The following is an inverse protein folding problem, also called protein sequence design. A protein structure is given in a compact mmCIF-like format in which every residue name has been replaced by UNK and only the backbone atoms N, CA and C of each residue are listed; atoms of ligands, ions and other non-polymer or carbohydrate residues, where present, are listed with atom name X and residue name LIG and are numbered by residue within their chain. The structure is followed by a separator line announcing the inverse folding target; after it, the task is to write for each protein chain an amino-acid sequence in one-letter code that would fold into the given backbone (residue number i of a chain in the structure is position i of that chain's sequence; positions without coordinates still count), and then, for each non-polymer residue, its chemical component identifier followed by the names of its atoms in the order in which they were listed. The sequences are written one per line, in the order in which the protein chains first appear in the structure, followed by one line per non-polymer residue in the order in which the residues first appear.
data_IF_645214451763
#
_entry.id   IF_645214451763
#
_cell.length_a   1.000
_cell.length_b   1.000
_cell.length_c   1.000
_cell.angle_alpha   90.00
_cell.angle_beta   90.00
_cell.angle_gamma   90.00
#
_symmetry.space_group_name_H-M   'P 1'
#
loop_
_entity.id
_entity.type
_entity.pdbx_description
1 polymer ?
#
# COMPACT_ATOMS: atom_id res chain seq x y z
N UNK A 1 31.27 -12.03 14.76
CA UNK A 1 31.91 -11.44 16.24
C UNK A 1 31.19 -9.63 15.80
N UNK A 2 29.73 -9.49 16.28
CA UNK A 2 29.24 -8.11 16.13
C UNK A 2 28.79 -7.53 17.83
N UNK A 3 29.81 -7.00 17.76
CA UNK A 3 29.28 -6.07 19.06
C UNK A 3 28.97 -4.58 18.50
N UNK A 4 27.76 -4.33 18.70
CA UNK A 4 28.01 -2.88 18.92
C UNK A 4 26.21 -2.51 19.37
N UNK A 5 26.09 -2.13 20.47
CA UNK A 5 25.02 -1.27 20.71
C UNK A 5 24.11 -1.45 21.89
N UNK A 6 24.17 -2.99 22.70
CA UNK A 6 23.61 -2.85 23.96
C UNK A 6 23.68 -2.03 25.11
N UNK A 7 22.61 -1.25 25.24
CA UNK A 7 22.84 -0.18 26.57
C UNK A 7 23.05 -0.61 27.58
N UNK A 8 24.02 -0.06 28.76
CA UNK A 8 24.67 -0.57 29.53
C UNK A 8 23.23 -0.94 30.91
N UNK A 9 22.21 -0.97 30.28
CA UNK A 9 20.60 -0.85 31.60
C UNK A 9 20.46 -2.56 31.09
N UNK A 10 20.54 -2.64 29.31
CA UNK A 10 20.46 -4.28 29.49
C UNK A 10 21.52 -5.06 29.88
N UNK A 11 22.59 -4.91 29.73
CA UNK A 11 23.55 -5.75 30.26
C UNK A 11 23.64 -6.47 32.02
N UNK A 12 22.96 -5.13 32.76
CA UNK A 12 22.87 -5.20 34.05
C UNK A 12 21.76 -6.67 34.42
N UNK A 13 20.33 -6.52 33.52
CA UNK A 13 19.07 -6.76 33.83
C UNK A 13 19.76 -8.63 33.41
N UNK A 14 20.45 -8.51 31.94
CA UNK A 14 20.87 -9.90 31.86
C UNK A 14 22.06 -10.41 33.09
N UNK A 15 22.67 -9.59 33.41
CA UNK A 15 23.81 -10.17 34.73
C UNK A 15 23.43 -10.72 35.64
N UNK A 16 22.14 -10.30 36.03
CA UNK A 16 21.48 -10.33 37.31
C UNK A 16 20.75 -11.53 37.12
N UNK A 17 20.09 -12.06 36.34
CA UNK A 17 19.50 -13.54 35.88
C UNK A 17 20.45 -14.90 35.39
N UNK A 18 21.95 -14.67 35.08
CA UNK A 18 22.86 -15.44 34.99
C UNK A 18 22.91 -16.02 33.68
N UNK A 19 22.14 -14.95 32.40
CA UNK A 19 22.13 -14.92 30.73
C UNK A 19 22.99 -15.01 30.57
N UNK A 20 24.02 -14.48 31.33
CA UNK A 20 25.83 -14.23 30.59
C UNK A 20 26.93 -15.57 31.41
N UNK A 21 27.37 -16.65 30.96
CA UNK A 21 28.44 -17.21 31.26
C UNK A 21 29.58 -15.95 31.73
N UNK A 22 30.61 -16.72 32.49
CA UNK A 22 32.02 -15.84 32.65
C UNK A 22 32.60 -15.51 31.64
N UNK A 23 32.22 -16.12 30.24
CA UNK A 23 32.62 -15.48 28.94
C UNK A 23 32.05 -14.68 28.36
N UNK A 24 31.03 -14.05 29.04
CA UNK A 24 30.23 -13.09 28.30
C UNK A 24 29.44 -13.62 27.03
N UNK A 25 29.01 -14.91 27.06
CA UNK A 25 28.34 -15.40 25.92
C UNK A 25 26.81 -15.74 26.50
N UNK A 26 25.73 -15.40 25.89
CA UNK A 26 24.14 -15.42 26.08
C UNK A 26 24.13 -16.85 25.95
N UNK A 27 23.46 -16.93 26.93
CA UNK A 27 22.55 -18.47 27.33
C UNK A 27 21.31 -18.60 27.64
N UNK A 28 20.28 -17.79 26.83
CA UNK A 28 18.74 -17.36 26.43
C UNK A 28 18.31 -18.55 25.53
N UNK A 29 17.49 -19.59 25.89
CA UNK A 29 16.78 -20.28 24.95
C UNK A 29 15.56 -19.79 24.97
N UNK A 30 14.87 -20.16 23.72
CA UNK A 30 13.94 -19.91 23.78
C UNK A 30 12.31 -20.17 24.80
N UNK A 31 12.77 -20.86 25.56
CA UNK A 31 11.75 -21.20 26.82
C UNK A 31 12.59 -20.07 28.10
N UNK A 32 12.94 -19.13 27.65
CA UNK A 32 13.33 -18.30 28.66
C UNK A 32 12.95 -16.74 28.32
N UNK A 33 12.40 -16.64 27.02
CA UNK A 33 12.29 -15.70 26.17
C UNK A 33 10.99 -14.74 27.27
N UNK A 34 9.83 -16.01 27.88
CA UNK A 34 8.44 -15.27 27.78
C UNK A 34 8.87 -14.88 29.39
N UNK A 35 9.63 -15.03 30.41
CA UNK A 35 10.19 -14.81 31.19
C UNK A 35 10.57 -13.48 31.13
N UNK A 36 11.50 -13.56 30.85
CA UNK A 36 12.46 -11.81 29.73
C UNK A 36 11.21 -10.79 29.61
N UNK A 37 10.72 -11.54 29.08
CA UNK A 37 9.65 -10.33 28.18
C UNK A 37 8.85 -9.64 29.45
N UNK A 38 7.88 -10.95 30.43
CA UNK A 38 7.29 -10.72 31.75
C UNK A 38 7.75 -9.42 32.36
N UNK A 39 9.50 -9.69 32.58
CA UNK A 39 9.94 -8.56 33.46
C UNK A 39 10.11 -6.58 32.64
N UNK A 40 10.27 -6.98 31.42
CA UNK A 40 10.56 -6.06 30.39
C UNK A 40 9.54 -5.04 30.59
N UNK A 41 8.14 -5.94 30.29
CA UNK A 41 7.02 -5.22 30.31
C UNK A 41 6.43 -4.24 31.38
N UNK A 42 7.07 -4.07 32.57
CA UNK A 42 6.86 -3.76 33.37
C UNK A 42 7.69 -2.36 33.93
N UNK A 43 8.43 -1.74 32.43
CA UNK A 43 9.32 -0.92 32.53
C UNK A 43 9.61 0.08 31.73
N UNK A 44 8.41 1.14 31.22
CA UNK A 44 8.45 2.03 30.20
C UNK A 44 9.48 2.55 29.20
N UNK A 45 10.87 2.35 29.37
CA UNK A 45 12.05 2.69 28.66
C UNK A 45 12.44 1.49 27.84
N UNK A 46 11.46 0.22 27.68
CA UNK A 46 12.17 -0.93 27.51
C UNK A 46 11.34 -1.14 25.87
N UNK A 47 10.31 -0.50 25.48
CA UNK A 47 9.27 -1.07 24.60
C UNK A 47 10.35 -0.44 23.30
N UNK A 48 10.68 0.40 23.38
CA UNK A 48 11.62 1.46 21.93
C UNK A 48 12.78 0.49 21.25
N UNK A 49 12.94 -0.25 22.55
CA UNK A 49 14.14 -1.25 22.52
C UNK A 49 14.14 -2.81 21.32
N UNK A 50 12.99 -3.45 22.28
CA UNK A 50 12.31 -4.45 21.82
C UNK A 50 12.15 -4.50 20.24
N UNK A 51 11.16 -3.40 19.60
CA UNK A 51 11.44 -3.25 18.22
C UNK A 51 12.57 -2.99 17.50
N UNK A 52 14.13 -2.71 17.87
CA UNK A 52 15.13 -2.70 17.28
C UNK A 52 15.67 -3.71 17.45
N UNK A 53 15.49 -4.86 18.67
CA UNK A 53 16.12 -5.79 18.67
C UNK A 53 15.54 -7.20 17.68
N UNK A 54 14.14 -7.13 17.74
CA UNK A 54 13.15 -7.87 16.65
C UNK A 54 13.50 -7.32 15.50
N UNK A 55 13.63 -6.38 14.93
CA UNK A 55 14.35 -5.50 13.55
C UNK A 55 15.40 -6.73 12.95
N UNK A 56 16.34 -6.11 14.27
CA UNK A 56 17.59 -6.34 13.84
C UNK A 56 17.99 -7.84 13.89
N UNK A 57 17.37 -8.70 14.38
CA UNK A 57 17.37 -10.50 14.35
C UNK A 57 16.79 -10.99 13.33
N UNK A 58 15.93 -10.74 12.67
CA UNK A 58 15.71 -11.56 11.46
C UNK A 58 14.54 -12.72 12.07
N UNK A 59 14.19 -12.44 13.51
CA UNK A 59 13.30 -13.46 13.64
C UNK A 59 11.84 -13.42 13.05
N UNK A 60 11.82 -13.80 11.81
CA UNK A 60 10.86 -14.62 11.22
C UNK A 60 10.21 -15.83 12.04
N UNK A 61 9.19 -14.95 13.22
CA UNK A 61 7.76 -15.93 13.89
C UNK A 61 7.21 -16.28 12.53
N UNK A 62 7.25 -17.50 12.58
CA UNK A 62 6.15 -18.11 11.36
C UNK A 62 4.84 -18.01 11.67
N UNK A 63 4.40 -16.90 12.27
CA UNK A 63 2.92 -16.37 12.98
C UNK A 63 2.65 -16.17 12.22
N UNK A 64 1.30 -16.29 11.52
CA UNK A 64 0.28 -15.12 10.43
C UNK A 64 0.69 -13.65 11.12
N UNK A 65 1.12 -12.97 10.90
CA UNK A 65 1.63 -11.38 11.11
C UNK A 65 0.28 -10.85 10.55
N UNK A 66 -0.33 -10.26 11.45
CA UNK A 66 -1.46 -9.57 11.00
C UNK A 66 -1.24 -8.48 10.57
N UNK A 67 -1.75 -7.60 9.69
CA UNK A 67 -1.21 -6.64 8.65
C UNK A 67 -2.11 -5.37 9.63
N UNK A 68 -1.54 -4.04 9.73
CA UNK A 68 -2.38 -3.02 9.87
C UNK A 68 -2.38 -2.23 8.65
N UNK A 69 -3.42 -2.54 7.64
CA UNK A 69 -3.51 -2.01 6.42
C UNK A 69 -3.11 -0.70 6.09
N UNK A 70 -4.15 0.08 6.64
CA UNK A 70 -4.03 1.75 7.16
C UNK A 70 -2.27 2.02 6.88
N UNK A 71 -1.00 1.68 7.78
CA UNK A 71 -0.38 1.92 7.58
C UNK A 71 0.74 1.40 6.47
N UNK A 72 0.12 1.00 5.32
CA UNK A 72 0.66 0.58 4.10
C UNK A 72 0.26 1.24 3.57
N UNK A 73 -1.00 1.97 3.27
CA UNK A 73 -1.29 2.90 2.51
C UNK A 73 -1.49 4.47 2.98
N UNK A 74 -1.00 5.53 3.59
CA UNK A 74 -0.95 6.90 3.61
C UNK A 74 -1.54 7.95 2.90
N UNK A 75 -2.91 8.05 3.23
CA UNK A 75 -3.43 9.42 2.92
C UNK A 75 -3.56 10.53 3.44
N UNK A 76 -2.37 10.92 3.74
CA UNK A 76 -1.67 12.46 4.38
C UNK A 76 -1.30 13.31 3.16
N UNK A 77 -2.20 14.09 3.50
CA UNK A 77 -1.62 15.51 2.87
C UNK A 77 -0.40 15.85 2.56
N UNK A 78 -0.19 16.67 1.50
CA UNK A 78 1.29 16.50 0.69
C UNK A 78 2.26 15.66 0.88
N UNK A 79 1.46 14.25 0.46
CA UNK A 79 2.26 13.51 0.07
C UNK A 79 2.22 13.10 -1.36
N UNK A 80 3.41 12.71 -1.89
CA UNK A 80 3.82 12.08 -3.57
C UNK A 80 4.60 11.08 -3.90
N UNK A 81 4.23 9.98 -4.69
CA UNK A 81 5.14 9.39 -5.27
C UNK A 81 5.61 8.98 -6.69
N UNK A 82 6.62 9.30 -7.02
CA UNK A 82 7.14 9.43 -8.72
C UNK A 82 7.79 7.98 -8.65
N UNK A 83 7.11 7.36 -10.04
CA UNK A 83 7.73 5.38 -10.09
C UNK A 83 8.10 5.94 -11.53
N UNK A 84 8.94 4.90 -11.81
CA UNK A 84 9.42 4.79 -12.99
C UNK A 84 9.86 3.64 -13.10
N UNK A 85 10.08 3.19 -14.65
CA UNK A 85 10.29 1.75 -15.11
C UNK A 85 11.22 1.27 -14.96
N UNK A 86 11.81 -0.20 -14.39
CA UNK A 86 13.02 -0.08 -13.76
C UNK A 86 13.10 -1.74 -14.50
N UNK A 87 14.34 -2.55 -13.83
CA UNK A 87 14.65 -3.61 -14.37
C UNK A 87 13.77 -4.77 -16.03
N UNK A 88 14.72 -3.67 -16.92
CA UNK A 88 14.21 -3.80 -18.34
C UNK A 88 12.85 -3.51 -18.85
N UNK A 89 12.28 -2.64 -18.10
CA UNK A 89 10.81 -1.92 -18.41
C UNK A 89 11.19 -0.67 -18.85
N UNK A 90 9.83 -0.33 -19.93
CA UNK A 90 9.41 0.82 -21.01
C UNK A 90 9.89 1.61 -19.62
N UNK A 91 10.88 3.18 -20.86
CA UNK A 91 11.14 4.25 -19.74
C UNK A 91 9.54 5.48 -19.96
N UNK A 92 9.15 5.06 -20.62
CA UNK A 92 7.74 5.76 -21.26
C UNK A 92 6.58 5.72 -20.22
N UNK A 93 6.29 4.92 -19.37
CA UNK A 93 5.31 5.43 -18.38
C UNK A 93 5.82 5.49 -16.95
N UNK A 94 6.50 6.81 -16.85
CA UNK A 94 6.74 7.13 -15.50
C UNK A 94 5.74 7.90 -14.92
N UNK A 95 5.00 7.80 -13.98
CA UNK A 95 3.85 8.91 -13.25
C UNK A 95 4.35 9.09 -12.21
N UNK A 96 3.77 10.58 -11.19
CA UNK A 96 3.86 10.50 -10.50
C UNK A 96 1.99 10.63 -9.62
N UNK A 97 2.17 10.13 -8.72
CA UNK A 97 0.59 10.20 -7.54
C UNK A 97 0.91 11.49 -6.80
N UNK A 98 -0.15 12.00 -6.28
CA UNK A 98 0.01 12.65 -5.29
C UNK A 98 -1.17 13.00 -4.76
N UNK A 99 -0.95 13.13 -3.55
CA UNK A 99 -2.13 13.08 -2.28
C UNK A 99 -2.70 15.02 -2.33
N UNK A 100 -4.25 15.01 -3.21
CA UNK A 100 -4.35 16.53 -2.82
C UNK A 100 -5.00 17.11 -1.58
N UNK A 101 -4.76 18.36 -1.81
CA UNK A 101 -5.31 19.27 -0.33
C UNK A 101 -6.96 18.92 -0.56
N UNK A 102 -7.89 18.86 -1.81
CA UNK A 102 -8.98 18.88 -1.94
C UNK A 102 -9.24 17.56 -1.80
N UNK A 103 -10.79 17.06 -0.57
CA UNK A 103 -11.92 16.12 -0.82
C UNK A 103 -12.83 15.72 -1.51
N UNK A 104 -13.18 14.87 -1.93
CA UNK A 104 -14.34 14.43 -2.71
C UNK A 104 -15.27 14.01 -1.59
N UNK A 105 -16.75 15.01 -1.92
CA UNK A 105 -17.70 14.78 -1.83
C UNK A 105 -18.23 13.06 -2.24
N UNK A 106 -18.49 12.14 -1.00
CA UNK A 106 -18.59 10.77 -1.54
C UNK A 106 -20.72 9.95 -1.47
N UNK A 107 -20.96 11.45 -0.39
CA UNK A 107 -22.33 10.94 -0.08
C UNK A 107 -22.35 10.48 1.46
N UNK A 108 -23.19 10.15 2.04
CA UNK A 108 -23.58 9.38 3.30
C UNK A 108 -22.28 10.29 4.51
N UNK A 109 -22.24 11.83 4.24
CA UNK A 109 -21.81 12.58 5.06
C UNK A 109 -19.78 12.07 4.87
N UNK A 110 -19.73 11.06 4.27
CA UNK A 110 -17.98 11.04 4.21
C UNK A 110 -17.75 12.05 2.88
N UNK A 111 -15.90 11.93 3.57
CA UNK A 111 -15.17 13.03 2.82
C UNK A 111 -13.95 12.31 2.30
N UNK A 112 -13.85 11.65 0.81
CA UNK A 112 -13.00 10.90 0.53
C UNK A 112 -11.53 11.77 -0.16
N UNK A 113 -10.49 10.96 0.05
CA UNK A 113 -8.84 11.60 -0.44
C UNK A 113 -9.17 11.69 -1.98
N UNK A 114 -8.65 12.44 -2.57
CA UNK A 114 -8.24 12.21 -3.71
C UNK A 114 -7.19 12.61 -3.86
N UNK A 115 -6.45 11.01 -5.05
CA UNK A 115 -5.19 10.86 -5.90
C UNK A 115 -4.87 11.43 -7.14
N UNK A 116 -4.29 12.57 -7.35
CA UNK A 116 -4.26 12.51 -8.54
C UNK A 116 -2.73 11.76 -9.36
N UNK A 117 -2.91 11.68 -10.69
CA UNK A 117 -2.21 10.81 -11.59
C UNK A 117 -1.72 11.97 -12.50
N UNK A 118 -0.35 12.18 -12.73
CA UNK A 118 0.08 12.97 -13.75
C UNK A 118 1.83 11.70 -14.18
N UNK A 119 1.55 12.53 -15.76
CA UNK A 119 2.69 11.07 -16.28
C UNK A 119 3.68 12.29 -16.66
N UNK A 120 4.79 12.06 -17.23
CA UNK A 120 5.77 12.98 -17.79
C UNK A 120 5.66 13.26 -19.28
N UNK A 121 4.92 12.47 -19.89
CA UNK A 121 4.41 12.41 -21.43
C UNK A 121 3.01 13.50 -21.30
N UNK A 122 2.68 14.59 -21.85
CA UNK A 122 2.00 15.94 -21.37
C UNK A 122 0.60 14.98 -22.38
N UNK A 123 0.53 14.22 -23.04
CA UNK A 123 -0.21 14.32 -24.12
C UNK A 123 -0.90 12.77 -23.78
N UNK A 124 -0.13 12.00 -22.26
CA UNK A 124 -0.86 10.76 -21.75
C UNK A 124 -2.54 11.17 -21.17
N UNK A 125 -3.49 10.01 -21.53
CA UNK A 125 -4.79 10.23 -21.25
C UNK A 125 -5.09 10.32 -19.67
N UNK A 126 -4.19 9.79 -18.88
CA UNK A 126 -4.03 9.67 -17.27
C UNK A 126 -3.59 10.80 -16.91
N UNK A 127 -3.36 11.64 -17.72
CA UNK A 127 -2.55 13.01 -16.62
C UNK A 127 -4.61 13.72 -16.46
N UNK A 128 -4.14 14.08 -15.50
CA UNK A 128 -5.87 14.39 -14.69
C UNK A 128 -6.46 13.37 -14.17
N UNK A 129 -6.22 12.07 -14.18
CA UNK A 129 -7.05 10.99 -13.22
C UNK A 129 -6.83 11.37 -12.21
N UNK A 130 -7.92 11.45 -10.92
CA UNK A 130 -7.72 11.59 -9.95
C UNK A 130 -8.47 10.39 -9.26
N UNK A 131 -8.20 9.82 -8.50
CA UNK A 131 -8.91 8.59 -7.78
C UNK A 131 -9.47 8.63 -6.24
N UNK A 132 -10.85 8.64 -5.83
CA UNK A 132 -11.47 8.73 -4.81
C UNK A 132 -11.00 7.41 -3.73
N UNK A 133 -10.02 7.88 -2.17
CA UNK A 133 -10.07 6.82 -1.27
C UNK A 133 -10.48 7.28 0.34
N UNK A 134 -10.80 6.64 0.76
CA UNK A 134 -11.72 6.99 2.34
C UNK A 134 -11.05 5.55 3.10
N UNK A 135 -10.27 6.07 4.39
CA UNK A 135 -9.74 5.16 5.21
C UNK A 135 -10.84 5.60 6.49
N UNK A 136 -11.34 4.43 6.59
CA UNK A 136 -12.70 4.58 7.93
C UNK A 136 -11.27 4.24 9.00
N UNK A 137 -12.03 5.63 10.04
CA UNK A 137 -11.00 5.77 11.02
C UNK A 137 -11.61 5.04 12.22
N UNK A 138 -12.56 4.13 12.07
CA UNK A 138 -13.27 3.63 13.06
C UNK A 138 -12.48 1.89 12.85
N UNK A 139 -12.37 1.69 11.91
CA UNK A 139 -12.32 -0.14 11.72
C UNK A 139 -10.73 0.14 10.81
N UNK A 140 -10.19 0.93 10.55
CA UNK A 140 -9.05 0.93 9.97
C UNK A 140 -9.44 0.48 8.55
N UNK A 141 -10.71 0.02 7.71
CA UNK A 141 -10.34 -0.34 6.53
C UNK A 141 -10.34 0.73 5.32
N UNK A 142 -9.19 0.38 4.84
CA UNK A 142 -9.51 1.16 2.98
C UNK A 142 -10.77 1.07 2.46
N UNK A 143 -11.19 1.97 1.44
CA UNK A 143 -12.16 1.86 0.71
C UNK A 143 -11.99 3.11 -0.84
N UNK A 144 -11.54 2.27 -1.90
CA UNK A 144 -11.80 2.72 -3.02
C UNK A 144 -13.49 3.23 -3.44
N UNK A 145 -13.84 4.82 -3.70
CA UNK A 145 -15.30 5.52 -3.99
C UNK A 145 -15.35 5.81 -5.16
N UNK A 146 -14.39 5.18 -6.23
CA UNK A 146 -14.22 6.05 -7.58
C UNK A 146 -13.69 6.68 -7.83
N UNK A 147 -13.74 7.32 -8.96
CA UNK A 147 -12.71 8.08 -9.32
C UNK A 147 -12.90 8.88 -10.64
N UNK A 148 -11.80 10.65 -11.06
CA UNK A 148 -12.36 11.03 -11.74
C UNK A 148 -11.76 10.69 -13.17
N UNK A 149 -12.41 11.03 -14.38
CA UNK A 149 -11.30 10.33 -15.83
C UNK A 149 -11.24 11.90 -16.47
N UNK A 150 -9.93 11.93 -16.50
CA UNK A 150 -9.26 13.19 -16.98
C UNK A 150 -10.16 13.47 -18.64
N UNK A 151 -9.77 12.40 -19.91
CA UNK A 151 -10.06 12.27 -21.22
C UNK A 151 -10.42 10.86 -20.95
N UNK A 152 -11.27 10.76 -21.95
CA UNK A 152 -11.96 9.58 -22.30
C UNK A 152 -11.90 8.74 -24.14
N UNK A 153 -10.89 8.98 -24.68
CA UNK A 153 -11.32 8.36 -25.83
C UNK A 153 -12.16 7.05 -25.85
N UNK A 154 -13.18 7.26 -25.91
CA UNK A 154 -14.50 5.97 -26.19
C UNK A 154 -13.83 5.25 -27.36
N UNK A 155 -14.11 4.37 -27.71
CA UNK A 155 -14.27 2.75 -28.42
C UNK A 155 -15.70 3.48 -29.78
N UNK A 156 -15.44 4.84 -30.27
CA UNK A 156 -16.28 4.80 -31.20
C UNK A 156 -17.69 4.48 -31.23
N UNK A 157 -18.29 4.32 -30.32
CA UNK A 157 -19.54 4.11 -29.57
C UNK A 157 -20.28 5.14 -28.46
N UNK A 158 -19.26 5.37 -27.54
CA UNK A 158 -19.92 6.40 -26.46
C UNK A 158 -18.65 7.02 -26.23
N UNK A 159 -18.68 8.20 -25.93
CA UNK A 159 -17.69 9.22 -25.46
C UNK A 159 -18.28 9.66 -23.45
N UNK A 160 -17.36 9.10 -22.65
CA UNK A 160 -17.72 9.63 -21.31
C UNK A 160 -17.19 10.97 -21.16
N UNK A 161 -18.42 12.62 -20.81
CA UNK A 161 -17.61 13.39 -20.91
C UNK A 161 -16.57 13.52 -19.24
N UNK A 162 -15.98 13.79 -19.50
CA UNK A 162 -15.00 14.54 -17.97
C UNK A 162 -16.04 14.52 -16.62
N UNK A 163 -15.91 13.78 -15.97
CA UNK A 163 -16.57 13.82 -15.18
C UNK A 163 -16.37 12.67 -13.64
N UNK A 164 -16.92 12.80 -12.66
CA UNK A 164 -16.77 12.11 -11.36
C UNK A 164 -17.55 11.13 -11.01
N UNK A 165 -16.71 10.03 -11.34
CA UNK A 165 -17.83 8.57 -10.79
C UNK A 165 -17.66 8.09 -9.36
N UNK A 166 -18.77 8.05 -8.59
CA UNK A 166 -18.65 7.82 -7.21
C UNK A 166 -19.77 6.63 -7.59
N UNK A 167 -18.58 5.47 -6.98
CA UNK A 167 -19.64 4.48 -6.29
C UNK A 167 -20.04 4.47 -5.11
N UNK A 168 -21.48 3.98 -5.65
CA UNK A 168 -22.64 3.67 -4.84
C UNK A 168 -22.80 2.99 -3.68
N UNK A 169 -21.54 2.27 -4.28
CA UNK A 169 -21.24 0.70 -3.34
C UNK A 169 -19.83 0.22 -3.32
N UNK A 170 -19.10 1.12 -2.40
CA UNK A 170 -17.47 1.74 -2.14
C UNK A 170 -16.85 0.13 -2.21
N UNK A 171 -15.67 -0.22 -3.15
CA UNK A 171 -14.30 -1.47 -3.08
C UNK A 171 -14.37 -1.62 -1.73
N UNK A 172 -13.89 -2.12 -1.18
CA UNK A 172 -13.02 -2.79 0.48
C UNK A 172 -11.51 -3.33 -0.38
N UNK A 173 -10.43 -2.39 -0.55
CA UNK A 173 -9.31 -2.66 -0.58
C UNK A 173 -8.29 -3.51 0.33
N UNK A 174 -8.76 -2.97 1.47
CA UNK A 174 -8.04 -3.23 2.81
C UNK A 174 -8.76 -3.42 3.69
N UNK A 175 -8.14 -3.98 4.98
CA UNK A 175 -8.55 -4.03 6.42
C UNK A 175 -7.61 -4.15 7.59
N UNK A 176 -7.85 -3.80 8.77
CA UNK A 176 -6.82 -4.12 9.55
C UNK A 176 -6.91 -6.31 9.76
N UNK A 177 -6.39 -6.89 10.07
CA UNK A 177 -5.61 -7.84 10.62
C UNK A 177 -6.05 -8.77 8.93
N UNK A 178 -5.44 -8.29 7.99
CA UNK A 178 -4.98 -9.47 7.06
C UNK A 178 -4.28 -10.20 7.10
N UNK A 179 -3.97 -11.30 6.97
CA UNK A 179 -2.96 -12.28 7.30
C UNK A 179 -1.79 -12.37 6.03
N UNK A 180 -0.99 -12.33 6.28
CA UNK A 180 0.50 -12.94 5.78
C UNK A 180 0.08 -14.19 5.10
N UNK A 181 0.20 -14.77 3.79
CA UNK A 181 -0.48 -15.89 3.31
C UNK A 181 -1.48 -16.46 3.55
N UNK A 182 -2.93 -15.46 4.24
CA UNK A 182 -3.95 -15.82 4.32
C UNK A 182 -4.81 -15.75 3.15
N UNK A 183 -6.74 -16.01 3.26
CA UNK A 183 -7.15 -15.90 2.48
C UNK A 183 -6.91 -14.51 1.73
N UNK A 184 -7.41 -14.64 0.33
CA UNK A 184 -7.89 -13.02 -0.29
C UNK A 184 -8.99 -12.09 0.49
N UNK A 185 -9.13 -11.02 0.45
CA UNK A 185 -10.06 -10.46 0.85
C UNK A 185 -10.64 -9.95 -0.39
N UNK A 186 -11.94 -10.54 -0.54
CA UNK A 186 -12.87 -10.69 -1.59
C UNK A 186 -14.23 -9.30 -1.62
N UNK A 187 -14.44 -8.53 -2.38
CA UNK A 187 -14.98 -7.74 -2.41
C UNK A 187 -16.00 -7.42 -3.59
N UNK A 188 -17.09 -6.28 -3.42
CA UNK A 188 -17.51 -6.16 -4.95
C UNK A 188 -18.06 -4.61 -4.62
N UNK A 189 -17.78 -3.83 -5.16
CA UNK A 189 -18.22 -2.44 -5.59
C UNK A 189 -19.47 -1.88 -6.71
N UNK A 190 -20.31 -1.32 -6.28
CA UNK A 190 -21.26 -0.95 -7.81
C UNK A 190 -21.02 0.58 -7.67
N UNK A 191 -20.97 0.66 -8.53
CA UNK A 191 -20.98 2.11 -9.31
C UNK A 191 -22.60 2.94 -10.01
N UNK A 192 -22.73 3.63 -10.78
CA UNK A 192 -23.79 4.22 -12.02
C UNK A 192 -22.77 5.95 -12.13
N UNK A 193 -22.79 5.89 -13.52
CA UNK A 193 -22.72 7.39 -14.38
C UNK A 193 -23.81 7.81 -15.02
N UNK A 194 -23.98 8.69 -14.83
CA UNK A 194 -24.90 9.10 -15.99
C UNK A 194 -24.05 9.74 -17.14
N UNK A 195 -24.35 9.23 -18.33
CA UNK A 195 -24.00 9.67 -20.04
C UNK A 195 -25.09 10.45 -20.41
N UNK A 196 -24.07 11.18 -21.70
CA UNK A 196 -25.11 11.96 -22.08
C UNK A 196 -24.97 10.96 -24.11
N UNK A 197 -26.30 10.89 -24.34
CA UNK A 197 -26.12 9.79 -25.50
C UNK A 197 -26.84 10.81 -26.57
N UNK A 198 -26.66 10.39 -28.01
CA UNK A 198 -27.91 11.14 -29.12
C UNK A 198 -29.22 10.98 -28.52
N UNK A 199 -29.01 9.88 -28.16
CA UNK A 199 -30.88 9.21 -27.48
C UNK A 199 -31.31 9.92 -26.18
N UNK A 200 -30.60 10.63 -25.24
CA UNK A 200 -30.33 11.40 -24.16
C UNK A 200 -29.72 11.30 -23.21
N UNK A 201 -29.98 11.72 -22.11
CA UNK A 201 -29.59 11.27 -20.64
C UNK A 201 -29.53 10.06 -20.22
N UNK A 202 -28.75 8.69 -20.22
CA UNK A 202 -28.64 7.59 -19.65
C UNK A 202 -28.18 7.16 -18.85
N UNK A 203 -28.45 6.43 -17.48
CA UNK A 203 -27.81 5.84 -16.42
C UNK A 203 -26.81 4.53 -17.00
N UNK A 204 -25.49 4.81 -16.90
CA UNK A 204 -24.47 3.11 -17.28
C UNK A 204 -23.95 2.74 -15.64
N UNK A 205 -25.09 1.70 -15.50
CA UNK A 205 -24.01 1.10 -14.00
C UNK A 205 -23.17 -0.23 -14.62
N UNK A 206 -22.31 0.12 -13.37
CA UNK A 206 -21.06 -0.85 -13.54
C UNK A 206 -20.43 -1.28 -11.92
N UNK A 207 -19.57 -2.61 -12.10
CA UNK A 207 -19.73 -3.52 -11.05
C UNK A 207 -17.98 -3.65 -11.07
N UNK A 208 -17.76 -3.34 -9.58
CA UNK A 208 -16.35 -3.40 -9.09
C UNK A 208 -15.79 -4.83 -8.30
N UNK A 209 -15.10 -5.47 -9.14
CA UNK A 209 -14.97 -6.49 -8.22
C UNK A 209 -13.41 -6.98 -8.11
N UNK A 210 -12.93 -6.97 -6.48
CA UNK A 210 -11.64 -6.95 -5.96
C UNK A 210 -11.05 -8.17 -5.27
N UNK A 211 -10.07 -9.29 -6.11
CA UNK A 211 -9.66 -9.79 -5.00
C UNK A 211 -8.25 -9.54 -4.57
N UNK A 212 -7.80 -9.21 -3.13
CA UNK A 212 -6.38 -8.69 -2.64
C UNK A 212 -5.92 -9.34 -2.09
N UNK A 213 -4.69 -9.94 -1.94
CA UNK A 213 -3.88 -10.98 -1.23
C UNK A 213 -2.74 -10.50 -0.60
N UNK A 214 -2.29 -10.37 0.72
CA UNK A 214 -1.08 -10.10 1.12
C UNK A 214 -0.33 -11.62 0.69
N UNK A 215 0.66 -11.95 0.17
CA UNK A 215 1.21 -13.48 0.18
C UNK A 215 2.41 -13.33 0.90
N UNK A 216 3.18 -12.16 0.44
CA UNK A 216 4.48 -12.53 1.66
C UNK A 216 4.94 -11.32 2.12
N UNK A 217 5.78 -11.12 2.99
CA UNK A 217 7.36 -10.23 3.66
C UNK A 217 8.19 -10.73 2.91
N UNK A 218 8.75 -9.81 2.25
CA UNK A 218 9.66 -9.34 1.16
C UNK A 218 10.81 -8.93 2.33
N UNK A 219 12.02 -9.74 2.67
CA UNK A 219 12.87 -8.83 3.76
C UNK A 219 13.81 -7.60 3.17
N UNK A 220 14.43 -7.86 1.67
CA UNK A 220 14.35 -6.76 1.07
C UNK A 220 13.70 -6.62 -0.41
N UNK A 221 13.52 -5.05 -0.68
CA UNK A 221 13.43 -5.05 -2.01
C UNK A 221 13.97 -4.12 -2.51
N UNK A 222 14.84 -4.36 -3.65
CA UNK A 222 15.45 -2.60 -4.13
C UNK A 222 14.72 -2.33 -5.42
N UNK A 223 14.70 -0.71 -5.28
CA UNK A 223 13.90 0.12 -5.78
C UNK A 223 15.02 1.09 -6.62
N UNK A 224 14.63 2.19 -7.62
CA UNK A 224 15.91 3.35 -8.01
C UNK A 224 15.94 3.94 -7.08
N UNK A 225 14.72 4.18 -5.88
CA UNK A 225 15.21 5.16 -4.56
C UNK A 225 16.06 4.70 -3.75
N UNK A 226 16.10 2.79 -3.78
CA UNK A 226 17.44 2.13 -3.07
C UNK A 226 16.38 1.24 -1.86
N UNK A 227 16.75 0.34 -1.24
CA UNK A 227 16.21 -0.66 -0.67
C UNK A 227 15.42 -0.39 0.46
N UNK A 228 14.56 -1.10 0.22
CA UNK A 228 13.37 -1.38 1.09
C UNK A 228 13.57 -2.32 2.19
N UNK A 229 13.45 -2.43 3.46
CA UNK A 229 13.22 -4.19 3.91
C UNK A 229 12.08 -3.96 4.46
N UNK A 230 11.45 -5.33 4.63
CA UNK A 230 10.10 -5.90 5.39
C UNK A 230 8.69 -5.07 4.53
N UNK A 231 8.76 -5.33 3.12
CA UNK A 231 8.42 -4.92 1.70
C UNK A 231 7.00 -5.94 2.39
N UNK A 232 5.63 -5.72 2.28
CA UNK A 232 4.12 -6.89 1.81
C UNK A 232 4.47 -6.83 0.40
N UNK A 233 4.62 -7.81 -0.09
CA UNK A 233 3.96 -8.59 -1.42
C UNK A 233 2.45 -8.90 -1.29
N UNK A 234 1.78 -7.68 -2.41
CA UNK A 234 -0.15 -8.01 -2.27
C UNK A 234 -0.14 -8.53 -4.02
N UNK A 235 -1.14 -9.27 -4.12
CA UNK A 235 -1.53 -9.39 -5.26
C UNK A 235 -3.24 -9.03 -5.42
N UNK A 236 -3.44 -8.36 -6.22
CA UNK A 236 -4.36 -7.77 -6.94
C UNK A 236 -5.04 -8.14 -8.28
N UNK A 237 -6.45 -8.71 -8.16
CA UNK A 237 -7.03 -8.76 -9.61
C UNK A 237 -8.15 -8.11 -9.10
N UNK A 238 -8.47 -7.34 -10.01
CA UNK A 238 -9.38 -6.36 -10.51
C UNK A 238 -9.92 -6.62 -11.55
N UNK A 239 -11.45 -6.43 -11.85
CA UNK A 239 -12.44 -6.82 -12.49
C UNK A 239 -13.44 -5.18 -12.56
N UNK A 240 -13.63 -4.55 -13.49
CA UNK A 240 -14.43 -3.85 -13.60
C UNK A 240 -15.42 -3.66 -14.74
N UNK A 241 -16.54 -4.68 -14.50
CA UNK A 241 -17.74 -4.82 -15.29
C UNK A 241 -18.93 -3.90 -15.78
N UNK A 242 -18.91 -2.87 -16.75
CA UNK A 242 -19.96 -1.89 -16.99
C UNK A 242 -19.73 -1.16 -18.42
N UNK A 243 -19.85 0.12 -18.66
CA UNK A 243 -20.06 1.11 -19.44
C UNK A 243 -19.53 -0.23 -20.93
N UNK A 244 -20.26 -0.91 -21.47
CA UNK A 244 -20.96 -2.26 -22.32
C UNK A 244 -19.20 -2.37 -22.63
N UNK A 245 -18.33 -2.56 -21.66
CA UNK A 245 -17.11 -3.13 -21.94
C UNK A 245 -16.70 -3.95 -20.12
N UNK A 246 -15.80 -4.70 -20.37
CA UNK A 246 -14.79 -5.60 -19.04
C UNK A 246 -13.23 -5.21 -19.46
N UNK A 247 -13.04 -4.58 -18.35
CA UNK A 247 -11.85 -4.10 -18.08
C UNK A 247 -11.32 -5.16 -16.68
N UNK A 248 -10.10 -5.99 -17.17
CA UNK A 248 -9.81 -6.84 -16.56
C UNK A 248 -8.40 -6.78 -16.46
N UNK A 249 -7.92 -6.51 -14.90
CA UNK A 249 -6.29 -6.68 -14.58
C UNK A 249 -6.57 -7.61 -13.29
N UNK A 250 -5.39 -8.61 -13.71
CA UNK A 250 -4.96 -9.89 -13.17
C UNK A 250 -3.63 -10.25 -12.79
N UNK A 251 -3.78 -10.47 -11.82
CA UNK A 251 -2.05 -11.12 -11.52
C UNK A 251 -0.85 -9.72 -11.12
N UNK A 252 -1.72 -8.29 -10.87
CA UNK A 252 -1.17 -7.60 -10.63
C UNK A 252 -0.60 -7.54 -9.37
N UNK A 253 0.96 -7.16 -9.27
CA UNK A 253 1.79 -7.19 -7.70
C UNK A 253 2.49 -5.92 -7.76
N UNK A 254 1.66 -5.88 -6.70
CA UNK A 254 1.79 -4.78 -5.29
C UNK A 254 2.69 -4.96 -4.47
N UNK A 255 3.94 -4.17 -4.20
CA UNK A 255 5.07 -4.42 -3.20
C UNK A 255 4.58 -3.04 -2.23
N UNK A 256 4.41 -3.25 -1.16
CA UNK A 256 4.19 -2.15 -0.04
C UNK A 256 4.78 -2.02 1.20
N UNK A 257 5.46 -0.88 1.07
CA UNK A 257 5.84 -0.59 2.82
C UNK A 257 5.46 0.26 4.02
N UNK A 258 5.33 -0.32 4.83
CA UNK A 258 4.61 0.77 5.75
C UNK A 258 4.97 2.27 6.24
N UNK A 259 4.17 2.91 6.14
CA UNK A 259 4.73 4.36 6.83
C UNK A 259 4.92 4.74 5.01
N UNK A 260 4.95 4.07 4.44
CA UNK A 260 5.31 4.77 2.64
C UNK A 260 4.36 4.67 1.71
N UNK A 261 3.61 3.13 1.50
CA UNK A 261 2.39 3.15 0.42
C UNK A 261 3.59 2.26 -0.46
N UNK A 262 3.19 2.40 -1.60
CA UNK A 262 3.49 1.44 -2.53
C UNK A 262 4.93 1.79 -2.79
N UNK A 263 5.67 1.09 -3.12
CA UNK A 263 7.65 1.18 -3.34
C UNK A 263 7.58 0.76 -4.81
N UNK A 264 6.52 -0.19 -5.21
CA UNK A 264 6.64 -0.85 -6.82
C UNK A 264 5.08 -1.80 -7.03
N UNK A 265 5.42 -1.64 -8.35
CA UNK A 265 4.11 -2.36 -9.20
C UNK A 265 4.81 -3.26 -10.26
N UNK A 266 4.42 -4.35 -10.25
CA UNK A 266 4.21 -5.05 -11.59
C UNK A 266 3.07 -5.58 -12.12
N UNK A 267 2.98 -5.18 -13.19
CA UNK A 267 1.55 -4.70 -13.86
C UNK A 267 1.71 -6.22 -15.35
N UNK A 268 0.72 -6.86 -16.16
CA UNK A 268 0.48 -7.50 -16.81
C UNK A 268 1.28 -6.54 -18.27
N UNK A 269 2.20 -6.75 -19.05
CA UNK A 269 2.73 -5.86 -20.20
C UNK A 269 1.67 -5.47 -20.84
N UNK A 270 0.81 -4.24 -21.02
CA UNK A 270 0.04 -3.78 -22.02
C UNK A 270 0.87 -3.28 -23.22
N UNK A 271 0.89 -3.35 -23.88
CA UNK A 271 2.04 -2.81 -25.23
C UNK A 271 2.50 -1.41 -25.12
N UNK A 272 1.83 -0.47 -23.88
CA UNK A 272 2.68 0.78 -23.95
C UNK A 272 3.13 0.75 -22.22
N UNK A 273 2.89 0.10 -21.67
CA UNK A 273 2.62 0.35 -20.06
C UNK A 273 4.28 -0.32 -19.35
N UNK A 274 5.44 -0.06 -18.69
CA UNK A 274 6.17 -0.71 -18.28
C UNK A 274 5.94 -2.07 -17.21
N UNK A 275 6.59 -3.00 -17.72
CA UNK A 275 6.15 -4.50 -17.10
C UNK A 275 6.13 -3.83 -15.24
N UNK A 276 7.39 -3.75 -14.96
CA UNK A 276 7.44 -3.28 -13.40
C UNK A 276 8.33 -1.55 -13.15
N UNK A 277 7.60 -0.94 -12.43
CA UNK A 277 7.84 0.05 -11.75
C UNK A 277 7.98 0.47 -10.61
N UNK A 278 9.06 1.36 -10.39
CA UNK A 278 9.76 1.50 -9.01
C UNK A 278 9.99 2.67 -8.18
N UNK A 279 9.65 3.02 -7.11
CA UNK A 279 9.61 4.52 -6.56
C UNK A 279 10.80 4.72 -7.11
N UNK A 280 11.29 6.09 -7.43
CA UNK A 280 12.45 6.98 -7.65
C UNK A 280 12.59 8.18 -6.67
N UNK A 281 11.56 8.58 -6.25
CA UNK A 281 11.53 9.50 -4.80
C UNK A 281 9.98 9.98 -4.75
N UNK A 282 9.96 10.71 -3.86
CA UNK A 282 8.46 11.08 -3.52
C UNK A 282 8.45 11.38 -1.58
N UNK A 283 7.44 11.87 -0.80
CA UNK A 283 7.23 12.24 0.40
C UNK A 283 5.78 11.63 0.94
N UNK A 284 5.85 11.49 2.26
CA UNK A 284 5.11 11.13 3.12
C UNK A 284 4.36 12.47 4.14
N UNK A 285 3.31 12.77 4.01
CA UNK A 285 3.48 13.90 4.71
C UNK A 285 4.14 15.13 4.89
N UNK A 286 5.03 15.37 3.78
CA UNK A 286 5.32 16.61 3.54
C UNK A 286 7.17 15.92 4.07
N UNK A 287 6.91 14.75 4.45
CA UNK A 287 8.73 14.05 4.87
C UNK A 287 9.28 13.55 3.14
N UNK A 288 10.44 13.76 3.17
CA UNK A 288 11.26 12.53 1.93
C UNK A 288 10.78 11.46 2.13
N UNK A 289 10.53 10.56 1.48
CA UNK A 289 10.93 9.08 1.81
C UNK A 289 12.55 8.77 1.29
N UNK A 290 13.13 7.92 2.49
CA UNK A 290 14.31 7.54 2.22
C UNK A 290 14.48 6.12 2.41
N UNK A 291 14.88 5.37 1.61
CA UNK A 291 15.19 4.27 1.79
C UNK A 291 16.33 3.44 2.45
N UNK A 292 16.18 1.98 3.30
CA UNK A 292 16.68 1.80 3.78
C UNK A 292 18.68 1.44 3.55
#
# INVERSE_FOLDING_TARGET
MVLIGLSIVCLSALSAHGALDRTGDMKVTSADLPILLKELVNNPNTASIMFQIADAWGMTESSESAINFREYFPLAQNSNWTYVGFNGGSTEDNFTWTVENSQQDVGGGKKATRIRTNTQEPADDRNLDVDFWYLDTNTGDVFFYGLHVGTVKGSGIFTLPIQDIVLTDPLKVGKDGMLVGGAPLNDTGAGSVKVNTPLGQQTINGVFTASIQVTEIVPVFNTPLGNFTNVIRMVVNLKVSGFGQDFVFENSTFFLKKGVGMVAQDQQPDPNDAQLQGIQSGKVAGVNIVAN
#
